data_IF_639981467438
#
_entry.id   IF_639981467438
#
_cell.length_a   1.000
_cell.length_b   1.000
_cell.length_c   1.000
_cell.angle_alpha   90.00
_cell.angle_beta   90.00
_cell.angle_gamma   90.00
#
_symmetry.space_group_name_H-M   'P 1'
#
loop_
_entity.id
_entity.type
_entity.pdbx_description
1 polymer ?
#
# COMPACT_ATOMS: atom_id res chain seq x y z
N UNK A 1 28.13 3.99 13.84
CA UNK A 1 26.92 2.98 14.33
C UNK A 1 26.11 3.31 12.64
N UNK A 2 25.50 2.64 12.28
CA UNK A 2 25.07 2.48 11.26
C UNK A 2 23.83 3.18 11.86
N UNK A 3 23.07 4.62 11.26
CA UNK A 3 21.41 5.06 11.61
C UNK A 3 20.79 4.16 11.16
N UNK A 4 19.60 3.12 12.17
CA UNK A 4 18.27 2.21 11.85
C UNK A 4 17.75 3.53 11.07
N UNK A 5 17.84 2.72 9.23
CA UNK A 5 16.45 3.53 8.47
C UNK A 5 15.17 3.39 9.42
N UNK A 6 14.63 4.60 9.93
CA UNK A 6 13.42 4.81 10.66
C UNK A 6 12.35 5.15 9.75
N UNK A 7 11.15 4.87 9.88
CA UNK A 7 10.13 5.18 8.61
C UNK A 7 9.62 6.06 9.74
N UNK A 8 8.88 7.29 9.85
CA UNK A 8 8.00 7.89 9.98
C UNK A 8 6.27 7.64 9.28
N UNK A 9 5.39 7.17 10.83
CA UNK A 9 4.02 6.64 10.27
C UNK A 9 3.44 7.66 11.16
N UNK A 10 1.97 8.01 10.45
CA UNK A 10 1.57 8.82 10.95
C UNK A 10 0.85 8.04 12.23
N UNK A 11 0.18 8.43 13.57
CA UNK A 11 -0.90 7.94 14.36
C UNK A 11 -1.79 7.62 14.32
N UNK A 12 -2.49 8.02 13.42
CA UNK A 12 -3.87 8.06 12.64
C UNK A 12 -4.51 6.66 12.29
N UNK A 13 -2.84 6.15 11.04
CA UNK A 13 -2.73 5.07 11.00
C UNK A 13 -3.60 3.13 11.98
N UNK A 14 -2.19 3.56 12.81
CA UNK A 14 -2.79 3.03 14.01
C UNK A 14 -4.06 3.03 14.66
N UNK A 15 -4.80 4.44 15.00
CA UNK A 15 -6.17 4.67 15.21
C UNK A 15 -6.99 3.81 14.50
N UNK A 16 -6.99 3.79 13.15
CA UNK A 16 -7.81 3.92 11.46
C UNK A 16 -7.85 2.12 11.94
N UNK A 17 -6.49 1.53 12.34
CA UNK A 17 -6.57 -0.12 12.41
C UNK A 17 -7.40 -0.27 14.02
N UNK A 18 -7.27 0.25 15.21
CA UNK A 18 -7.70 -0.29 16.49
C UNK A 18 -9.48 0.35 16.02
N UNK A 19 -9.78 1.32 15.50
CA UNK A 19 -11.29 1.33 15.19
C UNK A 19 -12.04 0.68 14.65
N UNK A 20 -11.50 -0.41 13.56
CA UNK A 20 -11.52 -1.40 12.62
C UNK A 20 -11.64 -0.50 11.69
N UNK A 21 -11.43 0.58 10.83
CA UNK A 21 -11.49 1.40 9.78
C UNK A 21 -10.91 0.57 8.75
N UNK A 22 -9.78 0.04 9.34
CA UNK A 22 -8.37 -1.02 8.21
C UNK A 22 -8.32 -2.11 9.26
N UNK A 23 -8.04 -3.20 8.05
CA UNK A 23 -7.77 -4.45 8.40
C UNK A 23 -6.57 -4.60 8.75
N UNK A 24 -6.11 -5.81 9.42
CA UNK A 24 -4.35 -5.83 9.44
C UNK A 24 -3.73 -6.62 8.00
N UNK A 25 -4.63 -6.80 7.38
CA UNK A 25 -4.20 -7.21 5.83
C UNK A 25 -3.83 -5.35 4.97
N UNK A 26 -4.31 -4.63 5.15
CA UNK A 26 -4.76 -3.36 5.02
C UNK A 26 -3.71 -2.54 5.45
N UNK A 27 -3.14 -2.85 6.54
CA UNK A 27 -2.02 -2.26 7.62
C UNK A 27 -0.89 -2.27 7.34
N UNK A 28 -0.80 -4.06 7.04
CA UNK A 28 0.52 -4.19 6.32
C UNK A 28 1.09 -4.46 4.91
N UNK A 29 0.21 -3.83 4.26
CA UNK A 29 0.07 -3.66 3.03
C UNK A 29 0.64 -1.91 2.91
N UNK A 30 0.10 -1.05 3.92
CA UNK A 30 0.11 0.28 4.14
C UNK A 30 1.84 0.51 4.73
N UNK A 31 1.93 -0.56 5.74
CA UNK A 31 3.30 -0.09 6.28
C UNK A 31 4.87 -0.66 5.04
N UNK A 32 4.19 -1.73 4.34
CA UNK A 32 5.06 -2.54 3.42
C UNK A 32 5.17 -1.58 2.18
N UNK A 33 4.45 -0.64 1.48
CA UNK A 33 4.42 0.10 0.90
C UNK A 33 5.29 1.32 1.62
N UNK A 34 5.30 1.71 2.32
CA UNK A 34 5.98 3.16 3.49
C UNK A 34 7.83 2.27 3.71
N UNK A 35 8.02 1.09 3.38
CA UNK A 35 8.92 0.40 3.45
C UNK A 35 9.77 0.55 1.87
N UNK A 36 9.10 0.27 0.84
CA UNK A 36 9.70 0.72 -0.32
C UNK A 36 9.20 1.55 -0.83
N UNK A 37 8.85 2.47 -0.43
CA UNK A 37 9.14 4.11 -0.78
C UNK A 37 10.50 4.50 -0.74
N UNK A 38 10.49 5.48 -1.60
CA UNK A 38 11.64 6.39 -1.89
C UNK A 38 11.49 7.15 -1.05
N UNK A 39 12.43 7.64 -0.13
CA UNK A 39 12.45 8.71 0.82
C UNK A 39 12.54 10.05 0.63
N UNK A 40 12.57 10.79 -0.74
CA UNK A 40 12.90 11.32 -1.23
C UNK A 40 11.24 12.31 -2.02
N UNK A 41 11.31 10.76 -2.83
CA UNK A 41 9.45 11.59 -3.26
C UNK A 41 8.42 10.73 -2.76
N UNK A 42 8.50 10.08 -1.17
CA UNK A 42 7.68 8.89 -0.53
C UNK A 42 6.57 8.31 -1.66
N UNK A 43 7.27 8.07 -2.48
CA UNK A 43 6.85 6.83 -3.64
C UNK A 43 7.18 5.38 -3.73
N UNK A 44 6.31 4.44 -3.68
CA UNK A 44 6.10 3.18 -3.84
C UNK A 44 5.99 2.80 -5.47
N UNK A 45 7.36 2.07 -5.88
CA UNK A 45 7.01 1.39 -6.88
C UNK A 45 7.08 -0.24 -7.06
N UNK A 46 5.95 -0.43 -7.09
CA UNK A 46 5.66 -1.97 -6.26
C UNK A 46 4.40 -2.57 -8.11
N UNK A 47 4.48 -4.13 -7.81
CA UNK A 47 3.40 -4.48 -7.94
C UNK A 47 2.47 -5.88 -7.14
N UNK A 48 1.50 -6.36 -8.20
CA UNK A 48 1.01 -7.20 -6.66
C UNK A 48 1.33 -8.65 -6.69
N UNK A 49 2.55 -9.15 -7.91
CA UNK A 49 3.03 -10.17 -7.68
C UNK A 49 4.54 -9.95 -6.66
N UNK A 50 4.69 -8.72 -6.31
CA UNK A 50 6.09 -8.39 -5.97
C UNK A 50 5.92 -7.96 -4.34
N UNK A 51 4.57 -7.38 -3.98
CA UNK A 51 3.98 -7.47 -3.06
C UNK A 51 3.57 -8.78 -2.32
N UNK A 52 2.88 -9.76 -3.00
CA UNK A 52 2.21 -11.26 -2.55
C UNK A 52 3.41 -12.14 -2.09
N UNK A 53 4.58 -11.93 -3.22
CA UNK A 53 6.31 -12.29 -2.75
C UNK A 53 6.53 -11.92 -1.60
N UNK A 54 6.26 -10.62 -1.34
CA UNK A 54 7.34 -9.95 -0.21
C UNK A 54 6.37 -10.27 1.18
N UNK A 55 5.35 -10.39 0.97
CA UNK A 55 3.90 -11.06 1.87
C UNK A 55 3.63 -12.24 2.15
N UNK A 56 4.38 -13.30 1.25
CA UNK A 56 3.86 -14.33 1.20
C UNK A 56 3.30 -14.86 2.68
N UNK A 57 3.91 -14.93 3.37
CA UNK A 57 3.44 -15.39 5.01
C UNK A 57 1.78 -15.04 5.40
N UNK A 58 1.69 -13.92 5.01
CA UNK A 58 0.14 -12.98 5.32
C UNK A 58 -0.98 -13.45 4.07
N UNK A 59 -0.18 -13.89 3.19
CA UNK A 59 -1.13 -14.46 1.66
C UNK A 59 -0.98 -15.84 1.55
N UNK A 60 -0.50 -16.71 2.46
CA UNK A 60 -0.11 -18.25 1.95
C UNK A 60 -1.33 -19.15 2.18
N UNK A 61 -2.34 -18.74 2.98
CA UNK A 61 -3.53 -19.20 2.96
C UNK A 61 -4.46 -19.18 1.88
N UNK A 62 -4.56 -17.77 0.69
CA UNK A 62 -5.52 -17.66 -0.16
C UNK A 62 -4.68 -18.60 -1.18
N UNK A 63 -5.91 -18.78 -1.93
CA UNK A 63 -6.18 -19.73 -3.12
C UNK A 63 -5.06 -18.68 -4.24
N UNK A 64 -5.22 -17.83 -4.11
CA UNK A 64 -4.71 -16.54 -5.38
C UNK A 64 -3.85 -15.22 -4.37
N UNK A 65 -3.09 -15.73 -4.10
CA UNK A 65 -2.30 -14.30 -3.25
C UNK A 65 -2.20 -12.77 -3.85
N UNK A 66 -1.88 -13.26 -5.13
CA UNK A 66 -1.88 -12.21 -5.70
C UNK A 66 -2.99 -11.11 -6.20
N UNK A 67 -4.24 -12.16 -6.52
CA UNK A 67 -5.59 -11.64 -6.26
C UNK A 67 -5.89 -10.94 -5.51
N UNK A 68 -5.28 -11.80 -3.90
CA UNK A 68 -5.86 -11.08 -2.57
C UNK A 68 -5.26 -9.83 -2.42
N UNK A 69 -3.78 -9.34 -2.79
CA UNK A 69 -3.35 -8.25 -2.55
C UNK A 69 -3.87 -7.43 -3.35
N UNK A 70 -4.25 -7.85 -4.81
CA UNK A 70 -4.90 -6.89 -5.78
C UNK A 70 -6.53 -6.54 -4.87
N UNK A 71 -7.41 -7.29 -4.32
CA UNK A 71 -8.64 -6.59 -3.27
C UNK A 71 -8.13 -5.59 -2.31
N UNK A 72 -7.08 -5.89 -2.01
CA UNK A 72 -6.58 -5.43 -0.69
C UNK A 72 -6.29 -3.61 -1.15
N UNK A 73 -5.46 -3.72 -1.65
CA UNK A 73 -4.89 -2.56 -2.42
C UNK A 73 -6.49 -1.71 -2.92
N UNK A 74 -7.26 -2.34 -4.10
CA UNK A 74 -8.13 -1.68 -4.64
C UNK A 74 -8.87 -1.37 -3.07
N UNK A 75 -9.86 -1.76 -1.98
CA UNK A 75 -9.80 -1.34 -1.13
C UNK A 75 -9.38 -0.26 0.18
N UNK A 76 -7.79 -0.15 -0.23
CA UNK A 76 -7.15 1.28 0.47
C UNK A 76 -7.30 1.83 -0.85
N UNK A 77 -7.35 1.83 -2.15
CA UNK A 77 -8.04 2.86 -2.84
C UNK A 77 -8.98 3.81 -2.24
N UNK A 78 -9.91 2.99 -2.16
CA UNK A 78 -11.92 3.34 -1.86
C UNK A 78 -11.76 3.99 -0.50
N UNK A 79 -10.82 3.77 0.70
CA UNK A 79 -10.54 4.35 1.51
C UNK A 79 -9.65 5.46 1.58
N UNK A 80 -9.26 6.14 0.63
CA UNK A 80 -8.50 6.97 0.19
C UNK A 80 -6.63 7.07 1.06
N UNK A 81 -6.97 5.93 1.00
CA UNK A 81 -5.48 5.44 1.63
C UNK A 81 -3.93 4.71 0.90
N UNK A 82 -4.12 4.89 -0.28
CA UNK A 82 -3.34 5.25 -1.39
C UNK A 82 -3.61 5.39 -2.84
N UNK A 83 -3.22 6.22 -3.30
CA UNK A 83 -3.42 6.25 -4.73
C UNK A 83 -2.60 6.15 -5.79
N UNK A 84 -2.65 5.28 -6.94
CA UNK A 84 -2.24 5.35 -8.26
C UNK A 84 -1.84 6.27 -9.24
N UNK A 85 -0.70 6.66 -9.21
CA UNK A 85 -0.21 7.50 -10.69
C UNK A 85 -0.87 7.38 -11.55
N UNK A 86 -1.58 7.76 -12.42
CA UNK A 86 -2.01 7.52 -13.67
C UNK A 86 -1.18 6.85 -14.61
N UNK A 87 -1.03 5.66 -15.26
CA UNK A 87 -0.52 4.65 -15.69
C UNK A 87 0.49 5.12 -16.72
N UNK A 88 1.56 4.62 -16.75
CA UNK A 88 2.75 4.14 -17.75
C UNK A 88 3.12 3.07 -17.89
N UNK A 89 1.86 2.46 -18.42
CA UNK A 89 2.10 1.02 -19.39
C UNK A 89 1.79 0.04 -18.62
N UNK A 90 1.78 -1.19 -19.07
CA UNK A 90 1.78 -3.06 -18.54
C UNK A 90 1.38 -3.24 -17.05
N UNK A 91 0.98 -4.49 -17.25
CA UNK A 91 0.16 -5.06 -15.82
C UNK A 91 1.37 -5.41 -14.59
N UNK A 92 2.51 -4.47 -14.84
CA UNK A 92 3.79 -5.32 -14.30
C UNK A 92 4.38 -4.70 -12.88
N UNK A 93 4.05 -3.20 -13.19
CA UNK A 93 4.52 -2.00 -12.44
C UNK A 93 3.73 -0.85 -12.07
N UNK A 94 3.48 -0.33 -11.04
CA UNK A 94 2.85 1.01 -10.89
C UNK A 94 3.28 1.24 -9.28
N UNK A 95 3.41 3.15 -9.57
CA UNK A 95 4.20 3.94 -8.32
C UNK A 95 2.21 4.08 -7.50
N UNK A 96 2.72 4.01 -6.35
CA UNK A 96 1.59 3.76 -5.09
C UNK A 96 2.47 5.39 -4.31
N UNK A 97 1.26 6.15 -4.47
CA UNK A 97 1.98 7.28 -3.15
C UNK A 97 0.72 7.25 -2.32
N UNK A 98 1.63 7.69 -0.90
CA UNK A 98 1.21 7.15 0.28
C UNK A 98 1.00 8.57 0.79
N UNK A 99 -0.39 9.17 1.37
CA UNK A 99 -0.73 10.36 2.09
C UNK A 99 -0.22 11.14 1.40
N UNK A 100 -1.55 12.51 1.12
CA UNK A 100 -1.00 13.22 -0.07
C UNK A 100 -1.75 13.49 -0.96
N UNK A 101 -2.58 13.26 -1.40
CA UNK A 101 -3.31 13.16 -2.61
C UNK A 101 -4.57 13.58 -2.48
N UNK A 102 -5.00 14.67 -3.37
CA UNK A 102 -6.85 15.17 -3.26
C UNK A 102 -7.44 13.79 -3.61
N UNK A 103 -8.33 13.16 -2.71
CA UNK A 103 -9.18 11.78 -3.48
C UNK A 103 -10.17 12.44 -4.23
N UNK A 104 -9.61 12.31 -5.22
CA UNK A 104 -10.18 12.53 -6.67
C UNK A 104 -11.46 11.64 -6.53
N UNK A 105 -12.62 11.78 -6.19
CA UNK A 105 -13.85 11.80 -7.05
C UNK A 105 -14.10 12.17 -8.24
N UNK A 106 -13.40 11.70 -9.24
CA UNK A 106 -13.63 12.01 -10.63
C UNK A 106 -14.81 11.67 -11.07
N UNK A 107 -16.03 11.68 -11.19
CA UNK A 107 -17.00 11.38 -11.39
C UNK A 107 -17.69 12.79 -11.75
N UNK A 108 -17.31 13.31 -13.38
CA UNK A 108 -18.04 14.62 -13.81
C UNK A 108 -17.60 14.14 -14.77
#
# INVERSE_FOLDING_TARGET
MENPNFIMISRQLFDDYASGQLTAEELVIILHLFYKANIVSGRAGVNYQSVANDLEDLFKNYKNPVNQVNKVMLSLLKKCRIWFEKHSGSRSKFEVWIDRYPCKRDGS
#
